data_IF_800306142286
#
_entry.id   IF_800306142286
#
_cell.length_a   1.000
_cell.length_b   1.000
_cell.length_c   1.000
_cell.angle_alpha   90.00
_cell.angle_beta   90.00
_cell.angle_gamma   90.00
#
_symmetry.space_group_name_H-M   'P 1'
#
loop_
_entity.id
_entity.type
_entity.pdbx_description
1 polymer ?
#
# COMPACT_ATOMS: atom_id res chain seq x y z
N UNK A 1 -2.42 26.85 -23.79
CA UNK A 1 -3.43 26.33 -23.17
C UNK A 1 -3.63 25.14 -22.42
N UNK A 2 -2.40 24.72 -21.66
CA UNK A 2 -2.89 23.49 -20.68
C UNK A 2 -3.91 23.22 -19.78
N UNK A 3 -4.21 22.55 -19.99
CA UNK A 3 -5.24 22.57 -18.28
C UNK A 3 -4.60 22.17 -17.23
N UNK A 4 -4.93 23.17 -16.67
CA UNK A 4 -4.61 22.66 -14.76
C UNK A 4 -5.38 21.69 -14.78
N UNK A 5 -5.44 20.72 -14.32
CA UNK A 5 -6.14 19.41 -13.62
C UNK A 5 -6.40 19.89 -12.15
N UNK A 6 -7.47 20.53 -11.49
CA UNK A 6 -7.83 21.02 -10.21
C UNK A 6 -7.78 19.53 -9.45
N UNK A 7 -6.40 19.31 -8.65
CA UNK A 7 -6.36 18.33 -7.84
C UNK A 7 -7.39 18.36 -6.59
N UNK A 8 -7.80 17.30 -6.06
CA UNK A 8 -8.90 17.94 -4.54
C UNK A 8 -7.88 18.00 -3.43
N UNK A 9 -8.95 19.34 -2.39
CA UNK A 9 -8.63 19.62 -1.26
C UNK A 9 -8.36 17.99 -0.50
N UNK A 10 -7.14 17.62 0.04
CA UNK A 10 -6.80 17.17 0.85
C UNK A 10 -6.83 17.68 2.10
N UNK A 11 -7.53 17.02 3.60
CA UNK A 11 -7.19 17.36 4.53
C UNK A 11 -6.42 16.29 5.16
N UNK A 12 -5.65 16.26 5.61
CA UNK A 12 -4.82 14.63 6.16
C UNK A 12 -4.38 15.86 7.60
N UNK A 13 -4.55 14.87 8.81
CA UNK A 13 -3.52 15.12 10.11
C UNK A 13 -2.50 14.65 10.77
N UNK A 14 -1.62 14.96 10.42
CA UNK A 14 -0.53 14.55 11.29
C UNK A 14 -0.74 14.15 12.54
N UNK A 15 -0.03 13.16 13.25
CA UNK A 15 0.09 12.62 14.27
C UNK A 15 -0.41 13.12 15.66
N UNK A 16 0.04 14.38 15.37
CA UNK A 16 0.19 15.56 16.46
C UNK A 16 -0.85 16.43 17.04
N UNK A 17 -1.90 15.95 16.03
CA UNK A 17 -3.24 16.80 15.88
C UNK A 17 -3.16 17.76 14.75
N UNK A 18 -2.05 18.35 14.14
CA UNK A 18 -1.50 19.83 12.91
C UNK A 18 -2.42 18.72 11.92
N UNK A 19 -3.22 19.95 11.45
CA UNK A 19 -4.30 19.74 9.95
C UNK A 19 -3.92 20.85 8.91
N UNK A 20 -3.28 20.08 7.69
CA UNK A 20 -3.18 20.75 6.27
C UNK A 20 -4.58 21.42 5.86
N UNK A 21 -4.38 22.61 5.35
CA UNK A 21 -5.33 23.51 5.48
C UNK A 21 -5.42 24.42 3.88
N UNK A 22 -5.71 24.14 2.84
CA UNK A 22 -5.73 25.54 1.83
C UNK A 22 -6.07 26.08 1.93
N UNK A 23 -5.83 27.88 1.70
CA UNK A 23 -6.17 28.91 1.26
C UNK A 23 -7.00 29.03 0.49
N UNK A 24 -7.62 30.16 0.07
CA UNK A 24 -8.19 30.84 -1.36
C UNK A 24 -6.98 30.84 -2.55
N UNK A 25 -5.80 31.41 -1.84
CA UNK A 25 -4.30 31.51 -2.69
C UNK A 25 -3.62 30.55 -2.97
N UNK A 26 -3.28 30.13 -4.10
CA UNK A 26 -1.85 28.59 -3.99
C UNK A 26 -1.14 28.69 -2.91
N UNK A 27 -0.99 29.42 -1.60
CA UNK A 27 -0.32 29.53 -0.77
C UNK A 27 -0.53 27.76 0.58
N UNK A 28 0.70 27.45 1.09
CA UNK A 28 0.57 26.64 1.91
C UNK A 28 0.53 26.90 3.57
N UNK A 29 -0.66 26.36 3.92
CA UNK A 29 -1.25 26.67 5.43
C UNK A 29 -1.54 25.68 6.13
N UNK A 30 -0.95 25.41 7.39
CA UNK A 30 -1.27 24.30 8.23
C UNK A 30 -1.98 24.97 9.71
N UNK A 31 -2.69 24.50 10.53
CA UNK A 31 -3.10 24.14 11.64
C UNK A 31 -2.61 23.61 12.72
N UNK A 32 -1.65 24.05 13.67
CA UNK A 32 -1.14 23.30 14.84
C UNK A 32 -2.00 22.84 16.01
N UNK A 33 -3.42 22.76 15.99
CA UNK A 33 -4.22 22.68 16.92
C UNK A 33 -4.69 24.22 17.39
N UNK A 34 -3.78 25.25 17.80
CA UNK A 34 -3.96 26.32 18.10
C UNK A 34 -4.20 27.26 17.34
N UNK A 35 -3.47 27.87 15.92
CA UNK A 35 -3.76 28.96 15.01
C UNK A 35 -2.66 28.03 14.07
N UNK A 36 -3.26 29.29 12.94
CA UNK A 36 -2.74 29.05 11.27
C UNK A 36 -1.68 29.75 11.12
N UNK A 37 -0.57 28.59 11.28
CA UNK A 37 0.42 28.78 9.82
C UNK A 37 0.47 29.06 8.75
N UNK A 38 1.15 29.95 7.97
CA UNK A 38 1.47 29.90 6.80
C UNK A 38 2.93 29.72 6.57
N UNK A 39 3.14 28.89 5.49
CA UNK A 39 4.28 28.05 4.99
C UNK A 39 4.86 28.72 4.26
N UNK A 40 4.07 29.34 2.84
CA UNK A 40 4.72 29.96 1.91
C UNK A 40 3.23 31.40 1.60
N UNK A 41 3.86 32.16 0.96
CA UNK A 41 2.98 33.76 1.18
C UNK A 41 3.51 33.99 -0.29
N UNK A 42 3.52 33.30 -1.85
CA UNK A 42 3.89 33.89 -3.23
C UNK A 42 2.51 33.53 -4.40
N UNK A 43 1.81 32.61 -3.52
CA UNK A 43 0.79 32.51 -4.77
C UNK A 43 0.87 31.27 -5.71
N UNK A 44 2.32 30.51 -5.67
CA UNK A 44 2.41 29.77 -6.62
C UNK A 44 3.20 28.40 -5.89
N UNK A 45 2.65 27.65 -4.73
CA UNK A 45 2.88 26.86 -4.04
C UNK A 45 1.69 25.41 -3.89
N UNK A 46 2.22 24.14 -3.71
CA UNK A 46 1.79 23.26 -3.99
C UNK A 46 1.81 22.14 -2.72
N UNK A 47 0.92 21.83 -1.88
CA UNK A 47 0.95 20.88 -1.19
C UNK A 47 1.45 19.31 -2.09
N UNK A 48 2.09 18.64 -1.18
CA UNK A 48 2.54 17.31 -1.96
C UNK A 48 2.27 15.76 -0.98
N UNK A 49 2.59 16.14 0.20
CA UNK A 49 1.99 15.14 1.25
C UNK A 49 2.27 15.24 2.01
N UNK A 50 2.23 14.07 3.34
CA UNK A 50 2.18 14.02 4.42
C UNK A 50 2.77 12.86 5.56
N UNK A 51 3.33 12.75 6.17
CA UNK A 51 3.37 11.36 7.45
C UNK A 51 3.10 12.09 8.45
N UNK A 52 3.36 10.75 9.42
CA UNK A 52 3.02 11.71 10.87
C UNK A 52 3.68 12.73 11.44
N UNK A 53 5.11 12.65 10.76
CA UNK A 53 5.79 13.63 11.43
C UNK A 53 6.30 14.87 10.40
N UNK A 54 6.12 14.76 8.77
CA UNK A 54 6.49 15.94 8.04
C UNK A 54 4.92 16.11 7.38
N UNK A 55 5.40 17.43 6.80
CA UNK A 55 4.40 17.82 5.48
C UNK A 55 5.68 18.14 4.25
N UNK A 56 5.22 18.06 3.31
CA UNK A 56 5.99 17.80 1.98
C UNK A 56 4.95 19.07 1.10
N UNK A 57 5.87 20.10 0.86
CA UNK A 57 5.67 21.19 -0.35
C UNK A 57 6.30 21.61 -0.95
N UNK A 58 5.71 21.87 -1.84
CA UNK A 58 6.61 22.60 -3.61
C UNK A 58 6.29 24.06 -3.07
N UNK A 59 7.12 24.46 -3.39
CA UNK A 59 7.55 26.26 -3.57
C UNK A 59 8.44 26.80 -4.83
N UNK A 60 7.87 27.23 -5.92
CA UNK A 60 8.49 27.80 -6.94
C UNK A 60 9.60 26.97 -7.75
N UNK A 61 8.80 25.66 -8.19
CA UNK A 61 9.47 24.50 -8.50
C UNK A 61 10.20 23.37 -7.56
N UNK A 62 10.20 23.59 -6.43
CA UNK A 62 11.43 23.23 -5.63
C UNK A 62 10.87 22.29 -4.10
N UNK A 63 10.86 21.28 -3.68
CA UNK A 63 10.16 20.79 -2.38
C UNK A 63 11.46 21.31 -1.47
N UNK A 64 9.90 21.58 -0.15
CA UNK A 64 10.11 21.58 0.96
C UNK A 64 9.64 20.41 1.82
N UNK A 65 10.41 20.53 3.08
CA UNK A 65 10.30 19.48 4.06
C UNK A 65 9.66 19.89 5.34
N UNK A 66 8.70 20.63 6.03
CA UNK A 66 8.12 20.73 7.12
C UNK A 66 7.84 19.79 8.54
N UNK A 67 9.29 19.94 8.83
CA UNK A 67 9.16 19.11 10.90
C UNK A 67 8.56 19.28 11.98
N UNK A 68 7.26 20.14 12.06
CA UNK A 68 6.35 20.89 12.53
C UNK A 68 7.23 22.70 13.30
N UNK A 69 8.24 22.40 13.18
CA UNK A 69 9.18 23.71 13.58
C UNK A 69 9.89 24.64 12.86
N UNK A 70 9.87 23.69 11.85
CA UNK A 70 11.01 24.55 10.56
C UNK A 70 10.71 24.25 8.89
N UNK A 71 10.58 24.76 8.09
CA UNK A 71 10.95 24.37 6.63
C UNK A 71 12.66 23.76 6.29
N UNK A 72 12.62 22.76 5.90
CA UNK A 72 13.93 22.76 5.13
C UNK A 72 13.88 22.31 3.63
N UNK A 73 14.58 23.03 2.75
CA UNK A 73 14.54 22.54 1.21
C UNK A 73 15.35 21.54 1.05
N UNK A 74 14.50 20.47 0.02
CA UNK A 74 14.47 19.42 -0.26
C UNK A 74 15.67 19.33 -1.92
N UNK A 75 14.85 20.29 -2.55
CA UNK A 75 15.64 20.51 -4.00
C UNK A 75 16.04 21.80 -4.13
N UNK A 76 17.11 22.11 -4.97
CA UNK A 76 17.87 23.56 -5.20
C UNK A 76 18.45 23.28 -6.13
N UNK A 77 17.98 23.11 -7.54
CA UNK A 77 18.53 22.66 -8.80
C UNK A 77 17.97 23.60 -9.89
N UNK A 78 18.33 22.89 -10.86
CA UNK A 78 18.10 23.66 -12.45
C UNK A 78 16.79 22.69 -13.47
N UNK A 79 16.85 21.37 -12.52
CA UNK A 79 15.92 20.31 -12.78
C UNK A 79 14.55 20.28 -12.74
N UNK A 80 13.94 19.42 -13.01
CA UNK A 80 12.26 18.84 -12.85
C UNK A 80 12.40 18.22 -12.07
N UNK A 81 11.76 18.30 -10.67
CA UNK A 81 11.63 17.28 -9.24
C UNK A 81 9.84 16.80 -9.59
N UNK A 82 9.88 15.95 -9.85
CA UNK A 82 8.15 15.19 -9.95
C UNK A 82 8.20 14.00 -7.86
N UNK A 83 7.12 14.76 -7.49
CA UNK A 83 7.06 14.44 -5.98
C UNK A 83 6.32 12.85 -6.19
N UNK A 84 7.31 12.06 -5.68
CA UNK A 84 6.29 10.67 -6.01
C UNK A 84 6.16 10.37 -4.55
N UNK A 85 6.35 10.64 -3.28
CA UNK A 85 6.09 10.60 -2.21
C UNK A 85 6.53 10.46 -0.68
N UNK A 86 5.34 10.59 0.27
CA UNK A 86 6.46 10.72 1.51
C UNK A 86 5.85 9.37 2.63
N UNK A 87 6.65 8.50 2.72
CA UNK A 87 6.50 7.21 3.87
C UNK A 87 7.34 7.36 5.06
N UNK A 88 6.47 7.61 6.37
CA UNK A 88 7.51 7.65 7.19
C UNK A 88 8.42 9.13 7.77
N UNK A 89 9.94 9.10 7.60
CA UNK A 89 10.90 9.46 7.65
C UNK A 89 11.24 9.49 6.02
N UNK A 90 10.79 8.57 5.01
CA UNK A 90 11.30 9.32 3.48
C UNK A 90 10.62 9.68 2.54
N UNK A 91 11.27 11.11 1.72
CA UNK A 91 10.74 11.69 0.68
C UNK A 91 11.34 11.31 -0.46
N UNK A 92 10.66 11.24 -1.26
CA UNK A 92 11.19 10.31 -2.33
C UNK A 92 10.29 11.08 -3.81
N UNK A 93 11.42 11.71 -4.96
CA UNK A 93 11.01 12.39 -5.59
C UNK A 93 11.88 11.72 -6.79
N UNK A 94 11.70 12.04 -8.49
CA UNK A 94 12.50 12.31 -9.49
C UNK A 94 12.78 13.28 -10.06
N UNK A 95 13.73 13.75 -10.09
CA UNK A 95 14.31 14.34 -11.36
C UNK A 95 14.70 14.40 -12.72
N UNK A 96 14.24 15.14 -13.60
CA UNK A 96 14.02 15.18 -15.10
C UNK A 96 15.66 15.72 -15.58
N UNK A 97 16.41 15.36 -16.30
CA UNK A 97 17.34 16.46 -16.66
C UNK A 97 17.28 17.19 -17.39
N UNK A 98 17.00 18.71 -17.27
CA UNK A 98 16.90 19.82 -18.44
C UNK A 98 17.70 19.32 -19.55
N UNK A 99 16.98 19.51 -20.84
CA UNK A 99 17.20 18.91 -21.93
C UNK A 99 17.90 18.44 -22.70
N UNK A 100 17.78 17.34 -22.12
CA UNK A 100 17.67 15.81 -22.62
C UNK A 100 16.61 15.66 -23.45
N UNK A 101 16.93 14.95 -24.56
CA UNK A 101 16.24 14.25 -26.02
C UNK A 101 15.84 13.08 -25.72
N UNK A 102 16.17 12.50 -24.17
CA UNK A 102 15.41 11.08 -23.74
C UNK A 102 15.04 11.39 -22.45
N UNK A 103 13.90 11.05 -21.82
CA UNK A 103 13.03 11.10 -20.21
C UNK A 103 14.02 10.72 -19.06
N UNK A 104 15.54 11.02 -19.39
CA UNK A 104 16.04 10.31 -18.14
C UNK A 104 15.78 10.87 -16.97
N UNK A 105 15.56 9.95 -16.14
CA UNK A 105 15.29 10.09 -14.08
C UNK A 105 16.00 10.07 -13.60
N UNK A 106 16.87 10.63 -12.33
CA UNK A 106 17.33 10.12 -11.20
C UNK A 106 16.39 9.81 -9.83
N UNK A 107 16.62 9.12 -9.75
CA UNK A 107 15.57 8.88 -8.42
C UNK A 107 16.46 8.98 -6.85
N UNK A 108 15.77 10.42 -6.25
CA UNK A 108 16.65 10.57 -4.44
C UNK A 108 15.26 10.01 -3.79
N UNK A 109 16.30 10.63 -2.60
CA UNK A 109 15.55 10.09 -1.39
C UNK A 109 15.70 10.68 -0.17
N UNK A 110 15.16 11.80 0.84
CA UNK A 110 15.57 12.26 1.76
C UNK A 110 14.98 10.84 2.79
N UNK A 111 15.98 10.46 3.74
CA UNK A 111 15.96 9.27 4.42
C UNK A 111 15.72 10.37 6.29
N UNK A 112 15.70 11.06 6.40
CA UNK A 112 15.10 11.59 7.19
C UNK A 112 16.43 12.55 8.04
N UNK A 113 17.63 12.75 7.51
CA UNK A 113 18.89 13.09 7.67
C UNK A 113 19.78 13.47 6.62
N UNK A 114 19.63 12.99 5.39
CA UNK A 114 20.57 13.31 4.17
C UNK A 114 20.14 12.73 3.29
N UNK A 115 20.06 13.73 2.02
CA UNK A 115 19.54 13.44 0.39
C UNK A 115 20.48 12.27 0.13
N UNK A 116 19.95 10.97 -0.48
CA UNK A 116 20.93 9.98 -1.35
C UNK A 116 20.05 9.85 -2.40
N UNK A 117 21.31 10.20 -3.46
CA UNK A 117 20.20 9.76 -4.85
C UNK A 117 20.81 8.20 -5.33
N UNK A 118 19.73 7.54 -5.64
CA UNK A 118 19.64 6.01 -5.93
C UNK A 118 19.72 5.68 -7.22
N UNK A 119 19.74 6.54 -8.36
CA UNK A 119 19.61 6.41 -10.01
C UNK A 119 20.63 7.37 -10.19
N UNK A 120 21.25 6.62 -11.37
CA UNK A 120 21.86 7.76 -12.42
C UNK A 120 22.14 7.95 -14.07
N UNK A 121 20.73 9.08 -14.05
CA UNK A 121 20.11 9.31 -15.06
C UNK A 121 19.83 7.75 -16.05
N UNK A 122 18.82 7.17 -15.70
CA UNK A 122 18.33 5.50 -16.41
C UNK A 122 17.27 6.01 -17.60
N UNK A 123 17.50 5.56 -18.16
CA UNK A 123 15.94 5.88 -19.55
C UNK A 123 15.27 4.94 -18.86
N UNK A 124 14.95 3.83 -18.06
CA UNK A 124 13.87 2.78 -17.10
C UNK A 124 13.41 2.81 -16.27
N UNK A 125 13.88 3.93 -15.66
CA UNK A 125 13.60 3.64 -14.18
C UNK A 125 12.36 4.23 -14.00
N UNK A 126 11.66 2.73 -12.85
CA UNK A 126 10.30 3.60 -12.14
C UNK A 126 10.64 3.21 -11.01
N UNK A 127 9.65 4.51 -9.92
CA UNK A 127 10.00 3.91 -8.33
C UNK A 127 8.40 2.76 -8.80
N UNK A 128 8.48 2.12 -7.95
CA UNK A 128 7.22 1.08 -7.54
C UNK A 128 6.34 1.49 -6.17
N UNK A 129 7.02 1.63 -5.19
CA UNK A 129 6.55 1.83 -3.69
C UNK A 129 7.39 2.39 -2.72
N UNK A 130 6.96 2.42 -1.52
CA UNK A 130 7.78 2.56 -0.43
C UNK A 130 7.12 2.41 0.81
N UNK A 131 8.02 2.00 1.97
CA UNK A 131 7.22 2.02 3.50
C UNK A 131 8.03 3.15 3.99
N UNK A 132 8.34 2.76 5.48
CA UNK A 132 9.08 3.55 6.30
C UNK A 132 10.24 2.88 6.19
N UNK A 133 10.68 1.85 5.55
CA UNK A 133 11.92 1.29 5.68
C UNK A 133 12.35 0.78 3.90
N UNK A 134 11.74 0.71 3.08
CA UNK A 134 11.95 0.35 2.17
C UNK A 134 11.71 1.27 1.12
N UNK A 135 12.39 1.97 0.16
CA UNK A 135 11.92 2.73 -1.38
C UNK A 135 12.19 1.28 -2.37
N UNK A 136 11.31 1.38 -3.01
CA UNK A 136 11.22 0.25 -3.98
C UNK A 136 11.20 0.56 -5.26
N UNK A 137 12.37 0.19 -6.56
CA UNK A 137 12.56 0.82 -7.58
C UNK A 137 12.93 -0.22 -8.35
N UNK A 138 12.37 0.11 -9.67
CA UNK A 138 12.77 -1.04 -11.39
C UNK A 138 13.80 -0.07 -11.87
N UNK A 139 14.70 -0.90 -12.26
CA UNK A 139 15.79 -0.31 -13.33
C UNK A 139 16.76 -0.88 -14.00
N UNK A 140 16.35 -0.43 -15.15
CA UNK A 140 17.40 -1.00 -16.51
C UNK A 140 18.85 -0.73 -16.77
N UNK A 141 19.40 -1.75 -16.46
CA UNK A 141 21.12 -0.93 -15.96
C UNK A 141 21.78 -1.54 -17.39
N UNK A 142 21.35 -2.30 -17.80
CA UNK A 142 22.55 -3.42 -19.02
C UNK A 142 21.77 -3.41 -19.81
N UNK A 143 20.76 -3.18 -20.63
CA UNK A 143 19.54 -3.51 -21.61
C UNK A 143 19.35 -4.34 -21.80
N UNK A 144 19.08 -5.01 -20.86
CA UNK A 144 18.84 -6.68 -20.48
C UNK A 144 17.56 -6.89 -19.83
N UNK A 145 16.59 -5.89 -19.44
CA UNK A 145 15.37 -5.51 -18.90
C UNK A 145 15.88 -5.35 -17.27
N UNK A 146 14.55 -4.90 -16.72
CA UNK A 146 14.17 -4.22 -15.56
C UNK A 146 14.42 -5.22 -14.31
N UNK A 147 15.24 -4.51 -13.83
CA UNK A 147 15.89 -5.07 -12.38
C UNK A 147 15.15 -4.66 -11.12
N UNK A 148 14.62 -5.62 -10.22
CA UNK A 148 13.87 -4.88 -8.96
C UNK A 148 15.52 -4.48 -7.80
N UNK A 149 15.18 -3.48 -7.66
CA UNK A 149 16.01 -2.61 -6.15
C UNK A 149 15.36 -2.27 -5.12
N UNK A 150 15.73 -1.94 -4.14
CA UNK A 150 15.39 -1.92 -2.90
C UNK A 150 16.34 -1.17 -2.64
N UNK A 151 15.95 0.56 -1.66
CA UNK A 151 17.06 0.97 -0.69
C UNK A 151 16.35 1.14 0.50
N UNK A 152 17.32 0.67 1.82
CA UNK A 152 17.28 0.33 3.10
C UNK A 152 17.34 1.00 4.25
N UNK A 153 17.68 2.79 3.32
CA UNK A 153 18.02 3.44 4.70
C UNK A 153 19.73 3.72 4.77
N UNK A 154 20.12 2.51 4.30
CA UNK A 154 21.90 2.27 4.47
C UNK A 154 22.32 2.19 2.94
N UNK A 155 21.76 1.32 2.34
CA UNK A 155 22.48 0.75 1.00
C UNK A 155 21.70 0.43 -0.04
N UNK A 156 21.54 0.41 -0.94
CA UNK A 156 21.14 -0.09 -2.04
C UNK A 156 21.30 -1.38 -2.50
N UNK A 157 20.31 -2.70 -2.49
CA UNK A 157 20.55 -4.19 -2.51
C UNK A 157 19.31 -4.63 -4.07
N UNK A 158 20.21 -4.79 -4.80
CA UNK A 158 18.96 -5.99 -5.89
C UNK A 158 18.82 -7.18 -5.25
N UNK A 159 17.22 -7.11 -5.63
CA UNK A 159 16.56 -8.24 -5.09
C UNK A 159 16.38 -9.42 -6.31
N UNK A 160 16.10 -8.98 -7.74
CA UNK A 160 16.41 -9.70 -8.60
C UNK A 160 17.03 -9.36 -9.88
N UNK A 161 17.48 -9.70 -10.71
CA UNK A 161 18.55 -9.92 -12.21
C UNK A 161 17.98 -10.74 -12.68
N UNK A 162 18.02 -10.41 -14.31
CA UNK A 162 17.44 -11.02 -15.10
C UNK A 162 18.51 -11.79 -15.92
N UNK A 163 20.08 -11.33 -14.90
CA UNK A 163 21.48 -12.47 -15.87
C UNK A 163 21.26 -13.65 -15.39
N UNK A 164 20.46 -13.81 -14.39
CA UNK A 164 20.38 -15.32 -13.80
C UNK A 164 19.04 -15.92 -13.83
N UNK A 165 18.01 -15.22 -14.59
CA UNK A 165 16.33 -15.34 -15.00
C UNK A 165 16.02 -14.77 -16.05
N UNK A 166 15.97 -15.66 -16.89
CA UNK A 166 16.16 -15.12 -18.64
C UNK A 166 14.91 -14.56 -18.78
N UNK A 167 13.78 -13.81 -18.18
CA UNK A 167 13.02 -12.55 -18.62
C UNK A 167 13.40 -11.48 -18.02
N UNK A 168 13.07 -10.05 -18.05
CA UNK A 168 12.63 -8.88 -17.54
C UNK A 168 11.47 -9.30 -16.36
N UNK A 169 11.49 -8.37 -15.12
CA UNK A 169 10.38 -8.65 -14.39
C UNK A 169 9.28 -7.68 -15.20
N UNK A 170 8.53 -8.34 -15.64
CA UNK A 170 7.59 -7.72 -16.62
C UNK A 170 6.98 -7.02 -16.36
N UNK A 171 6.97 -5.69 -17.02
CA UNK A 171 6.62 -4.00 -16.19
C UNK A 171 6.19 -4.25 -15.16
N UNK A 172 7.43 -3.69 -13.80
CA UNK A 172 6.86 -3.97 -12.57
C UNK A 172 7.44 -5.50 -11.56
N UNK A 173 6.63 -6.36 -12.50
CA UNK A 173 6.99 -8.17 -11.11
C UNK A 173 6.54 -8.02 -9.60
N UNK A 174 7.08 -6.40 -8.90
CA UNK A 174 6.82 -6.11 -7.77
C UNK A 174 5.37 -6.22 -7.50
N UNK A 175 4.98 -6.74 -6.10
CA UNK A 175 3.53 -7.22 -6.29
C UNK A 175 3.38 -6.28 -4.55
N UNK A 176 4.39 -5.45 -3.98
CA UNK A 176 3.76 -4.84 -2.76
C UNK A 176 4.70 -4.85 -1.83
N UNK A 177 4.99 -3.75 -0.94
CA UNK A 177 5.94 -3.47 -0.23
C UNK A 177 5.34 -3.18 1.57
N UNK A 178 5.83 -3.45 2.51
CA UNK A 178 5.28 -3.75 3.63
C UNK A 178 7.07 -3.06 4.77
N UNK A 179 7.03 -2.58 5.72
CA UNK A 179 7.98 -2.31 6.58
C UNK A 179 9.20 -3.61 7.38
N UNK A 180 8.67 -4.94 6.64
CA UNK A 180 8.75 -6.27 6.37
C UNK A 180 8.82 -6.62 5.71
N UNK A 181 8.52 -6.74 4.78
CA UNK A 181 8.39 -7.26 3.46
C UNK A 181 8.69 -6.52 2.04
N UNK A 182 9.26 -7.35 0.80
CA UNK A 182 9.45 -6.92 -0.27
C UNK A 182 8.65 -8.35 -1.15
N UNK A 183 7.58 -7.75 -1.75
CA UNK A 183 7.41 -8.71 -2.35
C UNK A 183 7.10 -8.87 -3.99
N UNK A 184 7.75 -9.35 -4.92
CA UNK A 184 7.42 -9.56 -6.16
C UNK A 184 7.28 -11.20 -6.96
N UNK A 185 6.98 -11.23 -8.27
CA UNK A 185 6.66 -12.24 -8.72
C UNK A 185 8.60 -12.04 -9.90
N UNK A 186 8.54 -13.63 -9.97
CA UNK A 186 9.68 -14.02 -10.52
C UNK A 186 9.98 -15.18 -11.40
N UNK A 187 10.00 -15.25 -12.71
CA UNK A 187 10.19 -16.29 -13.85
C UNK A 187 11.26 -17.52 -12.85
N UNK A 188 10.64 -18.81 -13.14
CA UNK A 188 11.55 -19.80 -12.81
C UNK A 188 11.74 -20.78 -13.78
N UNK A 189 13.12 -21.23 -14.75
CA UNK A 189 13.32 -22.10 -15.39
C UNK A 189 12.71 -23.34 -15.15
N UNK A 190 12.53 -24.44 -15.58
CA UNK A 190 12.75 -24.31 -17.80
C UNK A 190 10.81 -23.96 -18.14
N UNK A 191 10.80 -23.67 -17.64
CA UNK A 191 8.74 -23.81 -18.44
C UNK A 191 8.87 -22.42 -19.62
N UNK A 192 8.81 -22.66 -20.94
CA UNK A 192 8.51 -21.31 -21.71
C UNK A 192 7.21 -20.94 -21.52
N UNK A 193 6.45 -20.83 -20.75
CA UNK A 193 5.26 -20.08 -20.94
C UNK A 193 5.35 -18.94 -19.63
N UNK A 194 4.82 -17.67 -20.28
CA UNK A 194 4.88 -16.74 -19.10
C UNK A 194 3.85 -16.94 -17.79
N UNK A 195 3.20 -17.99 -18.00
CA UNK A 195 2.14 -18.40 -16.90
C UNK A 195 3.20 -18.97 -15.81
N UNK A 196 4.29 -19.10 -15.67
CA UNK A 196 4.79 -19.37 -14.33
C UNK A 196 5.95 -18.85 -13.50
N UNK A 197 5.08 -17.50 -13.07
CA UNK A 197 5.64 -17.17 -12.77
C UNK A 197 5.51 -17.01 -11.06
N UNK A 198 6.66 -17.09 -9.98
CA UNK A 198 6.80 -17.61 -9.02
C UNK A 198 6.89 -16.32 -7.95
N UNK A 199 6.06 -16.86 -6.71
CA UNK A 199 6.27 -15.39 -5.62
C UNK A 199 7.12 -15.33 -4.78
N UNK A 200 8.12 -14.04 -4.36
CA UNK A 200 9.16 -14.44 -3.82
C UNK A 200 8.85 -12.95 -2.54
N UNK A 201 9.34 -13.11 -1.33
CA UNK A 201 9.36 -12.32 -0.51
C UNK A 201 10.65 -11.97 0.14
N UNK A 202 11.05 -10.81 0.13
CA UNK A 202 12.47 -10.40 0.83
C UNK A 202 11.92 -10.02 2.52
N UNK A 203 12.69 -10.27 3.50
CA UNK A 203 12.28 -10.07 4.94
C UNK A 203 13.38 -9.35 5.65
N UNK A 204 13.81 -8.54 4.65
CA UNK A 204 14.87 -7.43 5.04
C UNK A 204 16.23 -8.16 5.53
N UNK A 205 16.44 -9.69 5.24
CA UNK A 205 17.48 -10.55 5.60
C UNK A 205 18.52 -11.47 4.49
N UNK A 206 16.95 -12.51 4.01
CA UNK A 206 17.05 -13.28 2.86
C UNK A 206 15.72 -13.23 1.94
N UNK A 207 15.97 -13.74 0.55
CA UNK A 207 14.90 -13.97 -0.05
C UNK A 207 14.31 -15.14 0.51
N UNK A 208 12.54 -15.51 0.60
CA UNK A 208 11.69 -16.43 0.63
C UNK A 208 11.36 -16.82 -1.05
N UNK A 209 11.57 -18.13 -1.57
CA UNK A 209 10.75 -18.41 -2.68
C UNK A 209 8.75 -18.69 -1.74
N UNK A 210 7.82 -18.14 -1.91
CA UNK A 210 6.75 -18.58 -1.79
C UNK A 210 6.15 -19.88 -2.07
N UNK A 211 6.36 -19.99 -3.76
CA UNK A 211 5.58 -20.28 -4.40
C UNK A 211 6.31 -21.43 -5.14
N UNK A 212 6.45 -22.38 -5.39
CA UNK A 212 6.75 -23.22 -6.66
C UNK A 212 6.42 -24.81 -7.08
N UNK A 213 5.31 -24.44 -8.10
CA UNK A 213 4.29 -25.31 -8.53
C UNK A 213 4.21 -24.57 -10.28
N UNK A 214 3.40 -25.39 -11.10
CA UNK A 214 2.75 -25.15 -12.44
C UNK A 214 1.95 -24.03 -12.99
N UNK A 215 0.87 -23.91 -11.62
CA UNK A 215 0.04 -22.78 -11.84
C UNK A 215 0.12 -21.26 -11.57
N UNK A 216 -0.66 -20.03 -12.02
CA UNK A 216 -0.28 -18.64 -11.72
C UNK A 216 -0.69 -18.43 -10.14
N UNK A 217 0.18 -18.22 -8.81
CA UNK A 217 -0.20 -18.01 -8.07
C UNK A 217 -0.20 -15.78 -8.40
N UNK A 218 -1.81 -16.02 -7.30
CA UNK A 218 -1.98 -14.45 -7.60
C UNK A 218 -2.23 -14.22 -5.98
N UNK A 219 -1.05 -12.57 -5.95
CA UNK A 219 -0.79 -12.15 -4.96
C UNK A 219 -2.01 -11.48 -4.37
N UNK A 220 -2.35 -11.52 -2.99
CA UNK A 220 -3.59 -11.01 -2.74
C UNK A 220 -3.43 -9.82 -1.32
N UNK A 221 -1.70 -9.33 -1.04
CA UNK A 221 -1.40 -8.19 -0.71
C UNK A 221 -0.70 -8.37 0.62
N UNK A 222 0.45 -7.72 1.30
CA UNK A 222 1.31 -7.62 2.06
C UNK A 222 0.85 -6.63 3.59
N UNK A 223 1.49 -7.51 4.72
CA UNK A 223 1.34 -6.25 5.93
C UNK A 223 3.28 -6.51 6.39
N UNK A 224 3.24 -5.99 7.51
CA UNK A 224 4.53 -6.14 8.71
C UNK A 224 4.32 -7.51 8.84
N UNK A 225 3.07 -8.08 9.56
CA UNK A 225 2.88 -9.47 9.71
C UNK A 225 2.84 -10.90 8.65
N UNK A 226 2.03 -10.14 7.59
CA UNK A 226 1.49 -11.70 6.42
C UNK A 226 1.84 -10.89 4.93
N UNK A 227 2.11 -11.72 3.98
CA UNK A 227 2.22 -11.70 2.50
C UNK A 227 0.87 -13.12 2.34
N UNK A 228 0.18 -12.47 1.49
CA UNK A 228 -0.98 -13.27 1.49
C UNK A 228 -0.75 -13.49 -0.15
N UNK A 229 -1.64 -14.78 -0.37
CA UNK A 229 -1.84 -15.11 -2.28
C UNK A 229 -3.07 -16.13 -1.91
N UNK A 230 -3.04 -16.35 -3.37
CA UNK A 230 -4.15 -17.69 -3.64
C UNK A 230 -2.82 -18.52 -4.40
N UNK A 231 -3.08 -19.80 -4.30
CA UNK A 231 -2.96 -20.56 -5.38
C UNK A 231 -3.20 -20.77 -6.70
N UNK A 232 -2.78 -20.90 -8.27
CA UNK A 232 -3.51 -20.75 -9.45
C UNK A 232 -3.95 -21.90 -9.71
N UNK A 233 -4.17 -23.21 -8.89
CA UNK A 233 -4.92 -24.36 -8.88
C UNK A 233 -6.32 -24.03 -8.37
N UNK A 234 -6.74 -24.02 -7.66
CA UNK A 234 -8.19 -24.00 -7.10
C UNK A 234 -8.73 -22.99 -6.17
N UNK A 235 -7.72 -22.06 -6.12
CA UNK A 235 -7.53 -20.66 -5.86
C UNK A 235 -7.56 -20.86 -3.79
N UNK A 236 -6.77 -21.52 -3.50
CA UNK A 236 -6.89 -21.77 -2.19
C UNK A 236 -5.94 -20.55 -1.40
N UNK A 237 -5.97 -20.15 -0.15
CA UNK A 237 -5.50 -19.33 0.57
C UNK A 237 -4.55 -19.67 1.15
N UNK A 238 -3.18 -19.03 0.87
CA UNK A 238 -2.06 -19.21 1.46
C UNK A 238 -1.32 -17.73 2.13
N UNK A 239 -0.89 -18.42 3.47
CA UNK A 239 0.03 -16.64 3.83
C UNK A 239 1.11 -17.28 4.26
N UNK A 240 2.13 -16.12 4.62
CA UNK A 240 3.68 -16.56 5.29
C UNK A 240 3.23 -15.42 6.28
N UNK A 241 3.26 -16.29 7.97
CA UNK A 241 3.15 -15.87 8.88
C UNK A 241 4.54 -15.68 9.79
N UNK A 242 5.96 -14.82 9.49
CA UNK A 242 6.72 -14.71 9.39
C UNK A 242 7.78 -15.73 8.79
N UNK A 243 7.86 -16.73 8.72
CA UNK A 243 9.41 -17.97 8.65
C UNK A 243 8.13 -19.07 7.98
N UNK A 244 6.89 -18.94 8.06
CA UNK A 244 6.29 -20.63 8.20
C UNK A 244 4.97 -19.69 7.07
N UNK A 245 4.91 -20.50 6.20
CA UNK A 245 3.73 -20.54 4.93
C UNK A 245 2.38 -21.61 5.80
N UNK A 246 1.50 -21.13 5.65
CA UNK A 246 0.16 -21.47 6.23
C UNK A 246 -0.93 -21.64 5.59
N UNK A 247 -1.40 -23.30 4.33
CA UNK A 247 -2.19 -22.63 4.14
C UNK A 247 -3.74 -22.70 4.98
N UNK A 248 -4.53 -21.72 4.61
CA UNK A 248 -5.88 -21.12 4.93
C UNK A 248 -6.90 -21.72 5.10
N UNK A 249 -7.00 -22.57 3.65
CA UNK A 249 -8.26 -22.77 3.27
C UNK A 249 -7.85 -24.28 2.21
N UNK A 250 -8.98 -25.16 2.35
CA UNK A 250 -9.02 -26.64 1.50
C UNK A 250 -10.12 -26.96 1.40
N UNK A 251 -10.87 -26.03 0.10
CA UNK A 251 -11.96 -26.25 -0.10
C UNK A 251 -12.42 -26.99 -1.47
N UNK A 252 -11.25 -27.09 -2.14
CA UNK A 252 -11.12 -28.17 -3.50
C UNK A 252 -12.17 -27.32 -4.81
N UNK A 253 -13.00 -26.85 -4.78
CA UNK A 253 -14.10 -26.03 -6.16
C UNK A 253 -14.08 -24.99 -5.82
N UNK A 254 -13.93 -23.79 -4.76
CA UNK A 254 -14.87 -22.65 -4.51
C UNK A 254 -13.73 -21.75 -4.10
N UNK A 255 -13.20 -20.67 -5.27
CA UNK A 255 -12.13 -19.74 -4.93
C UNK A 255 -12.74 -18.99 -3.62
N UNK A 256 -12.08 -18.73 -2.72
CA UNK A 256 -12.17 -18.11 -1.78
C UNK A 256 -12.32 -16.11 -2.02
N UNK A 257 -13.12 -15.74 -1.84
CA UNK A 257 -13.57 -14.09 -2.66
C UNK A 257 -13.02 -13.23 -1.42
N UNK A 258 -13.15 -11.89 -2.09
CA UNK A 258 -12.67 -10.49 -1.39
C UNK A 258 -11.89 -10.53 0.30
N UNK A 259 -10.65 -10.93 -0.12
CA UNK A 259 -9.70 -10.96 0.72
C UNK A 259 -9.42 -9.54 1.18
N UNK A 260 -8.77 -9.03 2.54
CA UNK A 260 -8.36 -8.28 3.28
C UNK A 260 -7.40 -8.36 4.35
N UNK A 261 -6.57 -7.71 3.88
CA UNK A 261 -5.08 -7.90 5.15
C UNK A 261 -5.05 -6.84 6.04
N UNK A 262 -4.91 -6.43 7.18
CA UNK A 262 -5.29 -5.21 7.65
C UNK A 262 -4.49 -5.69 9.38
N UNK A 263 -3.22 -4.97 9.38
CA UNK A 263 -2.32 -4.87 10.19
C UNK A 263 -1.59 -6.46 10.47
N UNK A 264 -2.27 -7.54 11.36
CA UNK A 264 -2.16 -7.89 12.19
C UNK A 264 -3.40 -9.59 12.04
N UNK A 265 -4.12 -9.25 10.76
CA UNK A 265 -5.12 -10.24 10.93
C UNK A 265 -5.43 -10.59 9.00
N UNK A 266 -5.70 -11.47 8.45
CA UNK A 266 -6.25 -11.62 7.16
C UNK A 266 -7.90 -12.18 7.52
N UNK A 267 -8.86 -11.41 6.88
CA UNK A 267 -9.63 -11.42 6.50
C UNK A 267 -10.43 -12.01 5.41
N UNK A 268 -11.32 -12.82 4.85
CA UNK A 268 -11.93 -13.64 3.69
C UNK A 268 -13.13 -13.97 3.56
N UNK A 269 -14.13 -13.64 2.83
CA UNK A 269 -15.36 -14.67 2.48
C UNK A 269 -15.16 -16.13 1.88
N UNK A 270 -14.73 -17.09 2.45
CA UNK A 270 -15.13 -18.36 2.39
C UNK A 270 -16.18 -19.16 2.09
N UNK A 271 -16.19 -20.74 1.32
CA UNK A 271 -17.88 -21.14 1.52
C UNK A 271 -17.53 -22.28 2.10
N UNK A 272 -18.32 -22.64 3.25
CA UNK A 272 -17.90 -23.50 4.50
C UNK A 272 -18.82 -25.04 3.70
N UNK A 273 -19.03 -25.17 2.43
CA UNK A 273 -19.89 -26.33 2.00
C UNK A 273 -21.38 -26.42 1.77
N UNK A 274 -21.91 -25.43 2.60
CA UNK A 274 -23.32 -24.69 2.00
C UNK A 274 -23.40 -23.24 1.57
N UNK A 275 -23.07 -22.33 2.33
CA UNK A 275 -22.59 -20.96 2.06
C UNK A 275 -21.62 -20.21 2.04
N UNK A 276 -21.58 -19.19 1.83
CA UNK A 276 -20.22 -17.80 2.11
C UNK A 276 -20.47 -17.43 3.40
N UNK A 277 -19.13 -17.39 3.93
CA UNK A 277 -19.33 -17.54 5.56
C UNK A 277 -17.71 -16.28 5.62
N UNK A 278 -17.93 -15.55 6.97
CA UNK A 278 -17.06 -14.92 7.12
C UNK A 278 -15.95 -15.40 7.74
N UNK A 279 -14.50 -15.59 7.50
CA UNK A 279 -13.25 -16.09 8.22
C UNK A 279 -12.42 -14.89 8.52
N UNK A 280 -11.70 -14.75 9.71
CA UNK A 280 -10.25 -14.18 10.32
C UNK A 280 -9.24 -15.11 10.81
N UNK A 281 -7.94 -14.97 10.20
CA UNK A 281 -6.79 -15.37 10.73
C UNK A 281 -5.61 -14.32 11.29
N UNK A 282 -5.88 -14.29 12.74
CA UNK A 282 -4.83 -13.42 13.85
C UNK A 282 -3.69 -14.25 13.94
N UNK A 283 -3.58 -15.24 13.77
CA UNK A 283 -2.90 -16.40 14.42
C UNK A 283 -3.50 -17.35 14.78
N UNK A 284 -4.46 -17.24 14.97
CA UNK A 284 -5.81 -18.57 15.04
C UNK A 284 -6.79 -18.44 13.74
N UNK A 285 -7.21 -19.47 13.38
CA UNK A 285 -8.31 -19.50 11.93
C UNK A 285 -9.76 -19.48 12.73
N UNK A 286 -10.87 -18.69 12.65
CA UNK A 286 -11.84 -18.64 13.26
C UNK A 286 -13.00 -18.44 12.07
N UNK A 287 -14.12 -19.06 12.05
CA UNK A 287 -15.32 -18.49 11.28
C UNK A 287 -16.55 -17.44 12.43
N UNK A 288 -16.23 -16.34 11.82
CA UNK A 288 -16.88 -15.43 12.71
C UNK A 288 -18.50 -15.69 11.95
N UNK A 289 -18.86 -16.28 11.23
CA UNK A 289 -20.25 -16.47 11.03
C UNK A 289 -20.73 -17.45 10.31
N UNK A 290 -21.85 -18.11 10.71
CA UNK A 290 -22.06 -20.15 10.14
C UNK A 290 -23.39 -19.71 10.47
N UNK A 291 -24.09 -19.76 9.41
CA UNK A 291 -25.59 -19.55 9.46
C UNK A 291 -26.30 -20.48 7.30
N UNK A 292 -26.98 -19.53 7.32
CA UNK A 292 -27.73 -19.97 5.91
C UNK A 292 -27.92 -18.55 5.20
N UNK A 293 -27.59 -17.40 5.66
CA UNK A 293 -27.94 -16.00 5.24
C UNK A 293 -26.24 -15.69 4.62
N UNK A 294 -26.43 -15.23 3.06
CA UNK A 294 -25.41 -14.49 2.32
C UNK A 294 -24.72 -13.50 3.65
N UNK A 295 -23.33 -13.32 4.37
CA UNK A 295 -22.61 -12.41 5.09
C UNK A 295 -21.64 -11.79 4.24
N UNK A 296 -22.18 -10.56 3.87
CA UNK A 296 -21.17 -9.68 2.54
C UNK A 296 -20.32 -9.00 3.95
N UNK A 297 -19.06 -9.41 4.11
CA UNK A 297 -17.56 -8.76 4.02
C UNK A 297 -17.65 -7.34 3.74
N UNK A 298 -17.32 -6.26 4.79
CA UNK A 298 -17.57 -4.70 4.08
C UNK A 298 -15.58 -3.80 4.67
N UNK A 299 -15.26 -4.33 5.67
CA UNK A 299 -13.68 -3.88 6.02
C UNK A 299 -13.37 -4.44 7.25
N UNK A 300 -11.98 -4.14 7.01
CA UNK A 300 -11.58 -5.08 8.67
C UNK A 300 -10.77 -3.38 8.54
N UNK A 301 -9.92 -3.20 10.18
CA UNK A 301 -9.26 -2.24 10.54
C UNK A 301 -8.92 -2.29 11.90
N UNK A 302 -7.95 -1.80 12.92
CA UNK A 302 -7.74 -1.98 14.13
C UNK A 302 -8.46 -2.70 14.79
N UNK A 303 -7.74 -4.21 13.78
CA UNK A 303 -8.92 -5.29 15.09
C UNK A 303 -10.41 -5.54 15.25
N UNK A 304 -11.13 -4.36 14.30
CA UNK A 304 -12.46 -5.04 13.79
C UNK A 304 -12.16 -5.24 12.67
N UNK A 305 -13.48 -6.11 12.29
CA UNK A 305 -13.80 -6.85 11.25
C UNK A 305 -14.95 -6.04 11.01
N UNK A 306 -15.95 -5.86 9.75
CA UNK A 306 -17.24 -5.36 9.96
C UNK A 306 -17.87 -5.68 8.52
N UNK A 307 -18.82 -6.42 8.55
CA UNK A 307 -19.86 -6.88 7.74
C UNK A 307 -21.46 -6.75 7.67
N UNK A 308 -21.77 -7.26 6.48
CA UNK A 308 -23.65 -7.41 6.32
C UNK A 308 -24.24 -8.40 6.37
N UNK A 309 -24.71 -8.96 7.03
CA UNK A 309 -25.77 -10.13 7.32
C UNK A 309 -27.20 -9.38 7.35
N UNK A 310 -28.12 -10.23 6.54
CA UNK A 310 -29.54 -10.32 6.62
C UNK A 310 -30.23 -10.90 7.77
N UNK A 311 -30.94 -10.47 8.54
CA UNK A 311 -31.53 -10.35 10.00
C UNK A 311 -33.01 -11.36 9.57
N UNK A 312 -33.53 -11.82 8.64
CA UNK A 312 -34.68 -12.07 7.97
C UNK A 312 -35.65 -11.00 7.65
N UNK A 313 -35.51 -9.78 7.72
CA UNK A 313 -36.01 -8.64 7.35
C UNK A 313 -35.49 -7.90 6.51
N UNK A 314 -34.01 -7.09 6.46
CA UNK A 314 -33.35 -6.84 6.08
C UNK A 314 -31.67 -6.74 6.88
N UNK A 315 -30.98 -5.99 5.47
CA UNK A 315 -29.35 -6.04 5.93
C UNK A 315 -29.25 -5.65 6.88
N UNK A 316 -28.43 -6.10 8.20
CA UNK A 316 -27.80 -5.59 9.43
C UNK A 316 -26.42 -5.41 9.30
N UNK A 317 -25.62 -3.87 9.85
CA UNK A 317 -24.50 -4.52 10.13
C UNK A 317 -24.04 -4.95 11.73
N UNK A 318 -23.07 -5.84 11.38
CA UNK A 318 -22.52 -6.44 12.80
C UNK A 318 -20.80 -5.91 12.44
N UNK A 319 -20.55 -6.05 13.55
CA UNK A 319 -18.64 -5.64 13.91
C UNK A 319 -17.89 -7.28 14.85
N UNK A 320 -16.74 -7.58 14.62
CA UNK A 320 -16.18 -8.41 15.08
C UNK A 320 -15.15 -7.52 16.07
N UNK A 321 -14.60 -7.47 16.75
CA UNK A 321 -13.94 -6.99 17.95
C UNK A 321 -13.50 -7.85 19.00
N UNK A 322 -11.96 -8.13 19.43
CA UNK A 322 -11.44 -8.94 19.97
C UNK A 322 -12.27 -9.78 20.75
N UNK A 323 -12.62 -10.91 19.98
CA UNK A 323 -13.66 -11.91 20.63
C UNK A 323 -14.56 -12.12 20.52
N UNK A 324 -15.54 -10.66 20.38
CA UNK A 324 -16.78 -10.88 20.45
C UNK A 324 -17.17 -9.65 19.22
N UNK A 325 -18.63 -10.86 18.71
CA UNK A 325 -19.90 -9.85 17.48
C UNK A 325 -20.51 -9.33 18.32
N UNK A 326 -20.53 -8.29 17.67
CA UNK A 326 -22.34 -7.09 18.13
C UNK A 326 -22.74 -6.83 17.00
N UNK A 327 -23.98 -6.82 16.98
CA UNK A 327 -24.86 -6.51 16.15
C UNK A 327 -25.57 -4.95 16.08
N UNK A 328 -24.90 -4.13 14.99
CA UNK A 328 -24.31 -2.57 15.41
C UNK A 328 -25.91 -1.81 15.40
N UNK A 329 -26.15 -2.29 13.99
CA UNK A 329 -28.00 -1.65 13.74
C UNK A 329 -28.95 -2.93 13.74
N UNK A 330 -30.39 -2.19 14.12
CA UNK A 330 -30.97 -3.52 14.16
C UNK A 330 -32.66 -2.18 14.58
N UNK A 331 -32.76 -2.19 12.78
CA UNK A 331 -34.10 -1.21 12.45
C UNK A 331 -34.82 -1.55 11.72
N UNK A 332 -35.68 -1.62 11.17
CA UNK A 332 -36.70 -2.08 10.15
C UNK A 332 -36.46 -1.68 8.43
N UNK A 333 -35.22 -1.07 7.74
CA UNK A 333 -35.21 -0.31 6.90
C UNK A 333 -33.67 -0.77 6.15
N UNK A 334 -33.89 -1.26 5.22
CA UNK A 334 -32.71 -1.70 4.10
C UNK A 334 -31.56 -0.52 3.85
N UNK A 335 -31.72 0.72 4.75
CA UNK A 335 -30.80 1.76 4.28
C UNK A 335 -29.22 1.90 5.07
N UNK A 336 -29.17 0.85 6.08
CA UNK A 336 -27.97 1.00 6.70
C UNK A 336 -26.92 1.26 6.13
N UNK A 337 -26.07 1.89 5.78
CA UNK A 337 -24.63 2.07 5.05
C UNK A 337 -23.25 2.88 5.89
N UNK A 338 -21.98 1.53 6.17
CA UNK A 338 -21.18 1.80 6.24
C UNK A 338 -20.20 2.38 5.86
N UNK A 339 -19.42 3.67 6.46
CA UNK A 339 -18.90 4.41 6.24
C UNK A 339 -17.51 4.09 6.26
N UNK A 340 -17.00 3.86 7.45
CA UNK A 340 -15.27 3.33 7.72
C UNK A 340 -15.52 2.83 9.09
N UNK A 341 -13.58 2.33 8.91
CA UNK A 341 -13.05 2.40 10.52
C UNK A 341 -12.26 3.61 10.79
N UNK A 342 -12.33 4.65 11.77
CA UNK A 342 -11.61 5.26 12.14
C UNK A 342 -10.98 5.07 13.68
N UNK A 343 -9.66 4.90 13.90
CA UNK A 343 -9.10 4.55 14.77
C UNK A 343 -9.68 3.03 15.83
N UNK A 344 -10.57 3.71 17.18
CA UNK A 344 -11.20 2.81 17.86
C UNK A 344 -13.08 2.59 17.33
N UNK A 345 -13.62 3.46 16.49
CA UNK A 345 -14.66 3.65 15.90
C UNK A 345 -15.03 3.19 14.77
N UNK A 346 -16.40 2.47 14.51
CA UNK A 346 -17.05 2.21 13.04
C UNK A 346 -17.80 2.67 13.24
N UNK A 347 -17.89 3.68 12.26
CA UNK A 347 -18.76 4.70 11.37
C UNK A 347 -19.88 3.84 10.39
N UNK A 348 -21.71 4.32 10.54
CA UNK A 348 -22.44 3.66 9.67
C UNK A 348 -23.29 5.02 9.65
N UNK A 349 -24.11 5.12 8.93
CA UNK A 349 -25.82 6.14 8.50
C UNK A 349 -26.88 5.01 9.14
N UNK A 350 -28.03 5.39 9.73
CA UNK A 350 -29.07 4.48 9.72
C UNK A 350 -30.21 5.37 9.40
N UNK A 351 -31.32 5.12 9.09
CA UNK A 351 -32.33 5.48 8.88
C UNK A 351 -33.24 4.66 10.01
N UNK A 352 -33.99 5.01 10.98
CA UNK A 352 -34.95 4.68 11.88
C UNK A 352 -36.21 4.97 11.75
#
# INVERSE_FOLDING_TARGET
MGQMMARSRSVRCLGNGTVGFFGSSSDVQIYDGTRVITLTNNGDSYYEGSSEKYIVYEDSGEFYLYDGSRSLRLTNNDEIDFFEGIFGNYVVWQAEAAGGADEQYELFVYNGTTIVQLTNRETSLAYEAASNRYVVFTNDRDDDGLELYIYNGNQTIQLADDNNDFQSIGYSGFQGVSNRYVVWKNFVPPLSSDDNNELYAYNGTSTIRLTNNLSEDTFQGVSDRYVVWTDGGDGQLHLLDGSRIVQLTNNGTVSDTYIGIFDNSVVWTGNDGVDEEIFVYDGIRRQLTNNRILDTYLAADNGYVVWQSNDGVDNELYAYKAGRITKLTNNANNLDSFKGIFGNYVAWTSND
#
